data_IF_173533008890
#
_entry.id   IF_173533008890
#
_cell.length_a   1.000
_cell.length_b   1.000
_cell.length_c   1.000
_cell.angle_alpha   90.00
_cell.angle_beta   90.00
_cell.angle_gamma   90.00
#
_symmetry.space_group_name_H-M   'P 1'
#
loop_
_entity.id
_entity.type
_entity.pdbx_description
1 polymer ?
#
# COMPACT_ATOMS: atom_id res chain seq x y z
N UNK A 1 7.20 4.21 -36.51
CA UNK A 1 7.41 4.64 -35.37
C UNK A 1 8.90 4.30 -35.17
N UNK A 2 9.66 5.20 -34.85
CA UNK A 2 11.32 5.28 -34.17
C UNK A 2 11.43 4.46 -32.88
N UNK A 3 12.03 3.38 -32.66
CA UNK A 3 12.51 2.51 -31.68
C UNK A 3 13.12 3.26 -30.78
N UNK A 4 12.83 3.86 -29.97
CA UNK A 4 12.60 4.59 -29.10
C UNK A 4 14.25 2.92 -27.99
N UNK A 5 14.89 3.82 -27.87
CA UNK A 5 16.08 2.95 -27.39
C UNK A 5 15.75 2.68 -25.44
N UNK A 6 14.73 1.95 -25.31
CA UNK A 6 14.28 2.24 -23.58
C UNK A 6 15.49 1.81 -23.42
N UNK A 7 16.49 1.05 -23.28
CA UNK A 7 17.79 1.25 -22.23
C UNK A 7 18.54 2.29 -21.96
N UNK A 8 18.43 3.43 -22.53
CA UNK A 8 19.18 4.91 -22.74
C UNK A 8 18.52 5.62 -22.38
N UNK A 9 17.06 5.53 -21.78
CA UNK A 9 16.33 6.13 -20.87
C UNK A 9 16.42 5.94 -18.94
N UNK A 10 17.05 7.30 -18.63
CA UNK A 10 17.21 7.57 -17.37
C UNK A 10 15.91 7.47 -16.65
N UNK A 11 15.27 7.00 -16.00
CA UNK A 11 13.68 6.77 -15.73
C UNK A 11 14.04 7.11 -14.28
N UNK A 12 14.61 7.71 -13.52
CA UNK A 12 15.35 8.90 -12.46
C UNK A 12 14.88 9.81 -12.29
N UNK A 13 15.22 10.56 -13.56
CA UNK A 13 15.31 11.82 -13.81
C UNK A 13 14.01 12.37 -14.69
N UNK A 14 14.00 13.86 -14.52
CA UNK A 14 12.95 14.54 -15.36
C UNK A 14 12.61 14.86 -16.85
N UNK A 15 13.97 14.61 -16.89
CA UNK A 15 14.15 14.22 -18.78
C UNK A 15 13.63 13.07 -18.89
N UNK A 16 14.14 11.87 -18.25
CA UNK A 16 13.60 10.40 -18.71
C UNK A 16 12.21 10.26 -18.42
N UNK A 17 11.86 10.91 -17.31
CA UNK A 17 10.03 10.89 -17.47
C UNK A 17 9.34 11.93 -18.47
N UNK A 18 9.91 12.58 -18.56
CA UNK A 18 9.57 13.26 -19.99
C UNK A 18 9.61 12.70 -21.23
N UNK A 19 10.97 11.71 -21.63
CA UNK A 19 10.85 11.04 -22.72
C UNK A 19 9.92 9.60 -22.85
N UNK A 20 9.43 9.18 -21.63
CA UNK A 20 8.33 8.08 -21.41
C UNK A 20 7.32 8.89 -21.55
N UNK A 21 6.94 10.11 -21.33
CA UNK A 21 5.16 10.36 -21.57
C UNK A 21 5.42 10.67 -22.69
N UNK A 22 6.01 11.29 -23.73
CA UNK A 22 6.19 11.66 -25.28
C UNK A 22 6.03 10.35 -25.70
N UNK A 23 6.47 9.44 -25.83
CA UNK A 23 6.60 8.25 -25.87
C UNK A 23 5.24 7.44 -25.78
N UNK A 24 4.51 7.41 -24.40
CA UNK A 24 3.11 7.42 -25.15
C UNK A 24 2.44 8.23 -25.20
N UNK A 25 2.62 9.14 -25.46
CA UNK A 25 1.56 10.31 -26.42
C UNK A 25 1.95 9.85 -28.07
N UNK A 26 3.03 8.92 -28.91
CA UNK A 26 2.77 8.51 -30.02
C UNK A 26 1.31 7.40 -30.00
N UNK A 27 1.21 7.22 -28.94
CA UNK A 27 -0.72 6.40 -29.34
C UNK A 27 -1.46 7.39 -28.82
N UNK A 28 -1.44 7.86 -27.86
CA UNK A 28 -2.41 8.66 -27.51
C UNK A 28 -1.78 9.81 -26.41
N UNK A 29 -2.42 10.72 -25.87
CA UNK A 29 -2.49 11.84 -24.96
C UNK A 29 -2.58 11.38 -23.75
N UNK A 30 -3.63 10.27 -23.18
CA UNK A 30 -3.86 9.35 -22.41
C UNK A 30 -3.49 7.82 -21.90
N UNK A 31 -2.75 7.70 -23.02
CA UNK A 31 -2.28 6.16 -23.53
C UNK A 31 -1.68 5.92 -21.50
N UNK A 32 -1.42 4.67 -21.22
CA UNK A 32 -1.00 4.21 -19.91
C UNK A 32 -0.62 2.42 -19.90
N UNK A 33 0.67 2.03 -19.68
CA UNK A 33 1.07 1.25 -19.92
C UNK A 33 0.49 0.10 -18.43
N UNK A 34 0.44 0.74 -17.57
CA UNK A 34 -0.07 0.08 -16.37
C UNK A 34 -1.90 -0.22 -16.63
N UNK A 35 -2.18 0.05 -17.43
CA UNK A 35 -3.86 -0.25 -17.68
C UNK A 35 -3.81 -1.36 -18.49
N UNK A 36 -3.15 -2.32 -18.96
CA UNK A 36 -3.15 -3.42 -19.52
C UNK A 36 -2.16 -4.35 -18.32
N UNK A 37 -0.91 -3.55 -17.66
CA UNK A 37 0.02 -4.68 -17.05
C UNK A 37 0.03 -4.86 -15.64
N UNK A 38 -1.03 -3.77 -15.10
CA UNK A 38 -1.14 -3.71 -13.60
C UNK A 38 -2.58 -4.19 -13.24
N UNK A 39 -2.60 -4.99 -12.69
CA UNK A 39 -3.85 -5.28 -11.51
C UNK A 39 -3.44 -5.59 -10.16
N UNK A 40 -4.88 -5.29 -9.48
CA UNK A 40 -4.71 -5.80 -8.09
C UNK A 40 -6.66 -6.51 -8.34
N UNK A 41 -6.71 -7.08 -7.31
CA UNK A 41 -8.03 -8.40 -6.94
C UNK A 41 -7.87 -8.65 -5.86
N UNK A 42 -9.66 -8.20 -5.44
CA UNK A 42 -10.45 -8.53 -4.25
C UNK A 42 -10.62 -9.15 -4.61
N UNK A 43 -10.09 -10.81 -4.16
CA UNK A 43 -10.94 -12.02 -4.17
C UNK A 43 -11.92 -12.00 -2.85
N UNK A 44 -11.87 -11.32 -1.68
CA UNK A 44 -13.07 -11.45 -1.09
C UNK A 44 -14.51 -10.70 -1.37
N UNK A 45 -14.06 -9.57 -1.98
CA UNK A 45 -15.37 -8.79 -2.75
C UNK A 45 -15.78 -8.74 -4.49
N UNK A 46 -14.75 -9.85 -4.26
CA UNK A 46 -14.97 -9.88 -6.01
C UNK A 46 -15.05 -8.59 -7.15
N UNK A 47 -14.24 -8.00 -6.65
CA UNK A 47 -13.55 -6.80 -7.17
C UNK A 47 -12.37 -6.81 -7.86
N UNK A 48 -12.09 -5.83 -8.78
CA UNK A 48 -10.80 -5.35 -8.95
C UNK A 48 -10.51 -3.79 -9.74
N UNK A 49 -9.11 -3.76 -10.21
CA UNK A 49 -9.02 -2.63 -10.34
C UNK A 49 -7.62 -2.36 -11.55
N UNK A 50 -6.91 -1.81 -11.95
CA UNK A 50 -5.90 -1.54 -12.96
C UNK A 50 -4.67 -1.23 -12.33
N UNK A 51 -4.81 -0.07 -11.23
CA UNK A 51 -3.58 0.68 -10.17
C UNK A 51 -4.73 1.41 -9.17
N UNK A 52 -4.18 1.56 -8.29
CA UNK A 52 -4.79 2.03 -7.23
C UNK A 52 -5.45 3.23 -7.29
N UNK A 53 -5.81 4.24 -8.25
CA UNK A 53 -6.03 5.12 -8.35
C UNK A 53 -7.66 5.31 -8.68
N UNK A 54 -8.41 4.17 -9.53
CA UNK A 54 -9.30 3.95 -10.18
C UNK A 54 -9.91 3.09 -9.81
N UNK A 55 -11.52 3.27 -9.65
CA UNK A 55 -12.52 2.81 -8.67
C UNK A 55 -12.74 1.34 -8.80
N UNK A 56 -12.48 0.68 -7.47
CA UNK A 56 -12.60 -0.61 -7.73
C UNK A 56 -13.84 -0.95 -8.72
N UNK A 57 -14.32 -1.75 -9.41
CA UNK A 57 -15.34 -2.21 -9.89
C UNK A 57 -15.68 -4.01 -10.08
N UNK A 58 -16.83 -4.46 -10.31
CA UNK A 58 -17.01 -5.68 -9.38
C UNK A 58 -16.50 -6.74 -10.77
N UNK A 59 -16.17 -8.09 -10.46
CA UNK A 59 -15.77 -8.84 -11.37
C UNK A 59 -17.14 -9.87 -11.51
N UNK A 60 -17.31 -9.98 -13.46
CA UNK A 60 -18.44 -10.94 -13.39
C UNK A 60 -18.46 -12.18 -13.12
N UNK A 61 -19.27 -12.80 -12.01
CA UNK A 61 -18.58 -14.30 -11.76
C UNK A 61 -18.87 -15.32 -12.55
N UNK A 62 -19.88 -15.37 -13.14
CA UNK A 62 -20.86 -15.96 -14.34
C UNK A 62 -19.85 -16.40 -15.60
N UNK A 63 -19.15 -15.56 -15.84
CA UNK A 63 -17.73 -15.66 -16.80
C UNK A 63 -16.43 -16.11 -16.34
N UNK A 64 -16.17 -16.57 -15.10
CA UNK A 64 -14.86 -16.84 -14.25
C UNK A 64 -14.58 -18.45 -14.59
N UNK A 65 -16.14 -19.34 -14.59
CA UNK A 65 -15.86 -20.67 -14.92
C UNK A 65 -15.48 -21.83 -16.37
N UNK A 66 -15.73 -20.08 -16.94
CA UNK A 66 -15.11 -20.70 -18.91
C UNK A 66 -14.23 -19.83 -19.32
N UNK A 67 -13.60 -18.65 -18.48
CA UNK A 67 -12.48 -17.72 -19.10
C UNK A 67 -12.08 -17.10 -17.24
N UNK A 68 -11.08 -17.71 -16.85
CA UNK A 68 -10.93 -16.98 -15.60
C UNK A 68 -9.48 -15.69 -15.59
N UNK A 69 -9.17 -15.38 -16.61
CA UNK A 69 -8.70 -14.82 -16.81
C UNK A 69 -9.85 -13.28 -17.08
N UNK A 70 -10.60 -13.28 -16.86
CA UNK A 70 -11.95 -11.86 -16.51
C UNK A 70 -11.60 -10.98 -15.01
N UNK A 71 -10.49 -12.20 -14.19
CA UNK A 71 -9.69 -11.63 -13.03
C UNK A 71 -9.43 -9.90 -13.47
N UNK A 72 -8.58 -9.98 -14.50
CA UNK A 72 -7.93 -8.60 -15.36
C UNK A 72 -8.51 -8.35 -16.42
N UNK A 73 -9.44 -8.82 -17.18
CA UNK A 73 -9.83 -9.19 -18.55
C UNK A 73 -11.46 -8.59 -18.42
N UNK A 74 -11.52 -8.22 -17.79
CA UNK A 74 -13.39 -7.16 -17.88
C UNK A 74 -13.54 -6.53 -18.54
N UNK A 75 -14.73 -6.62 -19.32
CA UNK A 75 -15.19 -5.80 -20.28
C UNK A 75 -14.78 -4.27 -19.90
N UNK A 76 -15.62 -3.98 -18.81
CA UNK A 76 -14.90 -2.54 -18.07
C UNK A 76 -13.98 -1.98 -18.67
N UNK A 77 -12.14 -3.08 -18.44
CA UNK A 77 -10.92 -2.26 -18.50
C UNK A 77 -10.68 -2.33 -19.84
N UNK A 78 -11.46 -3.64 -20.59
CA UNK A 78 -11.34 -3.26 -22.05
C UNK A 78 -12.01 -2.16 -22.73
N UNK A 79 -13.30 -1.53 -22.10
CA UNK A 79 -13.94 -0.18 -22.48
C UNK A 79 -12.43 0.92 -22.45
N UNK A 80 -12.27 0.92 -20.90
CA UNK A 80 -11.23 1.75 -20.23
C UNK A 80 -10.02 2.24 -21.37
N UNK A 81 -9.31 0.81 -21.44
CA UNK A 81 -8.24 0.45 -22.28
C UNK A 81 -9.24 1.38 -24.03
N UNK A 82 -9.82 0.79 -25.03
CA UNK A 82 -10.57 2.00 -25.93
C UNK A 82 -10.60 3.50 -25.45
N UNK A 83 -11.19 3.91 -24.49
CA UNK A 83 -11.13 5.01 -24.01
C UNK A 83 -9.44 5.94 -24.40
N UNK A 84 -8.70 5.14 -23.74
CA UNK A 84 -7.46 5.50 -23.79
C UNK A 84 -6.99 5.98 -25.25
N UNK A 85 -6.68 4.28 -26.03
CA UNK A 85 -6.34 4.15 -27.63
C UNK A 85 -7.30 5.45 -28.67
N UNK A 86 -8.05 5.70 -28.50
CA UNK A 86 -9.04 6.70 -28.48
C UNK A 86 -8.33 8.29 -28.25
N UNK A 87 -7.83 8.17 -27.59
CA UNK A 87 -7.13 9.75 -27.13
C UNK A 87 -8.16 10.63 -26.18
N UNK A 88 -8.87 9.77 -25.51
CA UNK A 88 -9.98 9.97 -24.62
C UNK A 88 -9.29 9.34 -23.06
N UNK A 89 -9.37 10.72 -21.91
CA UNK A 89 -9.23 10.14 -20.39
C UNK A 89 -10.22 9.55 -19.80
N UNK A 90 -10.10 8.34 -19.06
CA UNK A 90 -10.84 7.58 -17.97
C UNK A 90 -11.56 8.40 -17.13
N UNK A 91 -12.83 8.24 -16.47
CA UNK A 91 -13.13 9.24 -15.74
C UNK A 91 -12.11 8.61 -14.41
N UNK A 92 -12.04 7.18 -14.22
CA UNK A 92 -11.63 6.40 -13.26
C UNK A 92 -10.61 6.99 -12.22
N UNK A 93 -9.57 7.38 -14.05
CA UNK A 93 -8.10 8.05 -14.01
C UNK A 93 -7.85 9.56 -13.57
N UNK A 94 -8.97 10.43 -12.45
CA UNK A 94 -9.16 11.49 -12.05
C UNK A 94 -7.78 12.05 -11.62
N UNK A 95 -7.59 11.37 -10.55
CA UNK A 95 -6.28 11.82 -10.10
C UNK A 95 -5.26 11.89 -10.62
N UNK A 96 -4.93 10.95 -11.98
CA UNK A 96 -3.43 11.14 -13.02
C UNK A 96 -4.07 12.39 -13.28
N UNK A 97 -5.17 12.69 -13.78
CA UNK A 97 -5.41 13.95 -15.34
C UNK A 97 -5.50 15.40 -14.20
N UNK A 98 -6.12 15.61 -12.75
CA UNK A 98 -5.27 16.05 -11.81
C UNK A 98 -4.01 16.69 -11.52
N UNK A 99 -3.23 16.10 -11.80
CA UNK A 99 -2.12 15.69 -11.49
C UNK A 99 -1.10 16.41 -12.61
N UNK A 100 -1.82 16.03 -13.94
CA UNK A 100 -0.99 16.69 -15.37
C UNK A 100 -1.34 17.59 -15.56
N UNK A 101 -2.85 18.06 -15.06
CA UNK A 101 -3.32 19.34 -15.75
C UNK A 101 -3.03 20.53 -14.04
N UNK A 102 -2.23 20.32 -13.22
CA UNK A 102 -1.77 20.64 -12.63
C UNK A 102 -0.54 21.85 -12.80
N UNK A 103 0.44 21.08 -13.65
CA UNK A 103 1.43 21.85 -14.65
C UNK A 103 1.86 20.56 -15.06
N UNK A 104 3.12 21.26 -16.61
CA UNK A 104 2.95 20.69 -17.53
C UNK A 104 4.71 19.84 -16.99
N UNK A 105 5.36 20.25 -16.23
CA UNK A 105 6.44 20.10 -15.60
C UNK A 105 6.21 18.80 -14.06
N UNK A 106 4.71 18.67 -14.29
CA UNK A 106 4.89 17.35 -12.50
C UNK A 106 4.29 15.87 -13.66
N UNK A 107 4.66 14.99 -13.21
CA UNK A 107 4.43 13.63 -14.05
C UNK A 107 3.85 12.95 -12.44
N UNK A 108 2.70 12.17 -13.05
CA UNK A 108 1.43 11.41 -12.55
C UNK A 108 1.88 10.40 -13.02
N UNK A 109 1.52 9.11 -11.50
CA UNK A 109 1.61 8.08 -11.75
C UNK A 109 1.39 6.96 -13.01
N UNK A 110 0.50 7.81 -13.78
CA UNK A 110 0.68 7.50 -14.86
C UNK A 110 1.93 6.56 -15.95
N UNK A 111 2.79 8.36 -15.95
CA UNK A 111 3.76 8.27 -16.57
C UNK A 111 5.21 7.56 -15.41
N UNK A 112 4.82 7.99 -14.51
CA UNK A 112 6.26 6.84 -13.54
C UNK A 112 5.60 5.06 -13.64
N UNK A 113 4.40 4.89 -13.71
CA UNK A 113 4.48 3.43 -13.35
C UNK A 113 3.90 3.06 -15.32
N UNK A 114 4.29 3.83 -15.73
CA UNK A 114 4.62 3.69 -17.25
C UNK A 114 6.13 3.36 -17.75
N UNK A 115 7.09 4.30 -16.79
CA UNK A 115 8.41 4.74 -16.74
C UNK A 115 8.90 2.98 -15.53
N UNK A 116 8.21 2.34 -15.27
CA UNK A 116 8.74 1.19 -14.35
C UNK A 116 9.27 0.30 -15.11
N UNK A 117 10.40 -1.25 -15.09
CA UNK A 117 10.91 -2.12 -15.47
C UNK A 117 10.46 -2.82 -15.85
N UNK A 118 8.80 -3.03 -14.62
CA UNK A 118 8.06 -4.27 -14.95
C UNK A 118 7.02 -3.49 -16.45
N UNK A 119 7.24 -2.20 -16.85
CA UNK A 119 5.97 -1.83 -17.48
C UNK A 119 6.84 -1.63 -19.16
N UNK A 120 7.49 -0.59 -19.35
CA UNK A 120 8.44 -0.26 -20.19
C UNK A 120 8.50 -0.99 -21.39
N UNK A 121 9.38 -2.14 -21.21
CA UNK A 121 9.86 -3.46 -21.90
C UNK A 121 8.87 -3.76 -22.59
N UNK A 122 7.47 -3.53 -22.03
CA UNK A 122 6.45 -4.13 -22.88
C UNK A 122 5.48 -3.53 -23.41
N UNK A 123 5.78 -2.15 -23.33
CA UNK A 123 5.19 -0.86 -24.22
C UNK A 123 4.69 -1.64 -25.74
N UNK A 124 5.59 -2.35 -26.47
CA UNK A 124 5.34 -3.04 -27.90
C UNK A 124 4.11 -4.27 -27.97
N UNK A 125 4.15 -5.18 -26.94
CA UNK A 125 3.28 -6.16 -26.64
C UNK A 125 1.98 -5.29 -26.24
N UNK A 126 1.93 -4.46 -25.38
CA UNK A 126 0.43 -3.33 -25.30
C UNK A 126 -0.47 -2.60 -26.10
N UNK A 127 0.70 -2.42 -27.09
CA UNK A 127 0.30 -1.75 -28.66
C UNK A 127 -0.46 -2.89 -29.59
N UNK A 128 0.35 -3.46 -29.64
CA UNK A 128 0.03 -4.89 -30.20
C UNK A 128 -1.62 -5.61 -29.81
N UNK A 129 -1.43 -5.73 -28.68
CA UNK A 129 -2.81 -6.32 -27.62
C UNK A 129 -4.08 -5.45 -28.38
N UNK A 130 -3.99 -4.67 -28.00
CA UNK A 130 -4.75 -3.42 -28.65
C UNK A 130 -6.07 -3.18 -27.36
N UNK A 131 -7.27 -2.75 -27.20
CA UNK A 131 -8.26 -2.92 -26.37
C UNK A 131 -8.82 -4.25 -25.96
N UNK A 132 -9.04 -4.98 -26.51
CA UNK A 132 -10.18 -5.74 -26.29
C UNK A 132 -9.36 -7.52 -26.13
N UNK A 133 -8.35 -7.68 -26.17
CA UNK A 133 -7.42 -8.78 -26.15
C UNK A 133 -7.51 -8.50 -24.88
N UNK A 134 -7.12 -10.38 -24.77
CA UNK A 134 -6.77 -10.68 -22.50
C UNK A 134 -5.26 -10.41 -22.62
N UNK A 135 -4.60 -9.73 -21.86
CA UNK A 135 -2.99 -9.62 -21.80
C UNK A 135 -3.28 -9.85 -20.54
N UNK A 136 -1.81 -10.63 -20.21
CA UNK A 136 -1.60 -10.96 -19.25
C UNK A 136 -1.30 -9.84 -17.99
N UNK A 137 -1.20 -9.60 -16.68
CA UNK A 137 0.19 -8.58 -16.46
C UNK A 137 1.56 -9.08 -15.92
N UNK A 138 2.42 -8.03 -15.63
CA UNK A 138 3.37 -8.19 -15.47
C UNK A 138 3.44 -7.57 -13.61
N UNK A 139 2.42 -6.90 -13.10
CA UNK A 139 2.38 -6.90 -11.68
C UNK A 139 0.91 -7.22 -11.71
N UNK A 140 1.38 -8.04 -10.32
CA UNK A 140 -0.29 -8.93 -9.84
C UNK A 140 -0.14 -8.44 -8.35
N UNK A 141 -0.99 -7.54 -7.74
CA UNK A 141 -1.56 -7.74 -6.00
C UNK A 141 -2.68 -8.43 -5.93
N UNK A 142 -2.94 -9.39 -5.24
CA UNK A 142 -3.45 -9.71 -4.40
C UNK A 142 -4.49 -9.93 -3.11
N UNK A 143 -5.46 -9.35 -2.68
CA UNK A 143 -6.29 -10.04 -1.18
C UNK A 143 -6.96 -11.34 -1.38
N UNK A 144 -6.64 -12.39 -0.97
CA UNK A 144 -7.27 -13.61 -0.78
C UNK A 144 -8.13 -13.37 0.27
N UNK A 145 -8.54 -12.91 1.53
CA UNK A 145 -9.21 -12.24 2.48
C UNK A 145 -9.19 -11.08 2.96
N UNK A 146 -10.24 -10.52 3.89
CA UNK A 146 -10.34 -9.81 4.65
C UNK A 146 -9.43 -10.05 6.30
N UNK A 147 -9.19 -11.47 6.36
CA UNK A 147 -9.10 -11.81 7.68
C UNK A 147 -7.56 -11.13 8.24
N UNK A 148 -7.89 -10.70 9.50
CA UNK A 148 -7.18 -9.67 10.49
C UNK A 148 -7.06 -9.73 11.70
N UNK A 149 -5.95 -9.92 12.71
CA UNK A 149 -5.76 -10.03 13.84
C UNK A 149 -5.55 -8.70 14.48
N UNK A 150 -5.75 -7.31 13.90
CA UNK A 150 -5.79 -6.50 14.02
C UNK A 150 -6.82 -6.03 14.04
N UNK A 151 -7.36 -4.57 14.72
CA UNK A 151 -8.38 -3.56 14.28
C UNK A 151 -7.95 -1.83 14.35
N UNK A 152 -7.25 -1.63 13.69
CA UNK A 152 -6.41 -0.46 12.82
C UNK A 152 -7.43 1.06 12.81
N UNK A 153 -7.37 2.02 13.75
CA UNK A 153 -8.26 3.22 14.12
C UNK A 153 -8.54 3.64 12.48
N UNK A 154 -7.96 3.90 11.32
CA UNK A 154 -8.49 4.25 10.05
C UNK A 154 -8.88 2.99 9.17
N UNK A 155 -8.99 1.53 9.70
CA UNK A 155 -9.25 0.12 8.98
C UNK A 155 -10.59 0.34 8.65
N UNK A 156 -11.06 -0.33 7.54
CA UNK A 156 -12.35 -0.16 7.57
C UNK A 156 -13.10 -1.82 7.26
N UNK A 157 -14.48 -1.99 7.57
CA UNK A 157 -14.89 -3.84 8.07
C UNK A 157 -14.57 -4.11 6.48
N UNK A 158 -14.49 -3.66 5.42
CA UNK A 158 -14.55 -4.38 3.77
C UNK A 158 -13.43 -4.86 3.70
N UNK A 159 -11.77 -4.43 4.19
CA UNK A 159 -10.76 -5.26 4.14
C UNK A 159 -10.21 -5.72 5.62
N UNK A 160 -10.91 -5.37 6.28
CA UNK A 160 -10.66 -6.11 7.97
C UNK A 160 -11.72 -7.00 8.55
N UNK A 161 -11.74 -7.72 8.80
CA UNK A 161 -12.31 -8.77 9.82
C UNK A 161 -12.53 -8.41 11.36
N UNK A 162 -10.89 -7.83 11.71
CA UNK A 162 -10.93 -7.21 13.12
C UNK A 162 -12.05 -5.78 13.31
N UNK A 163 -11.93 -4.96 12.06
CA UNK A 163 -13.00 -4.04 12.48
C UNK A 163 -14.51 -4.44 11.87
N UNK A 164 -15.08 -5.33 11.00
CA UNK A 164 -15.96 -5.99 11.10
C UNK A 164 -16.27 -6.84 12.54
N UNK A 165 -15.78 -6.98 13.17
CA UNK A 165 -16.06 -7.83 14.54
C UNK A 165 -16.79 -7.01 14.92
N UNK A 166 -15.34 -6.19 15.72
CA UNK A 166 -16.11 -4.49 15.88
C UNK A 166 -17.64 -4.07 15.52
N UNK A 167 -17.12 -3.58 14.46
CA UNK A 167 -18.63 -3.17 14.26
C UNK A 167 -19.92 -3.76 14.39
N UNK A 168 -19.88 -5.06 14.44
CA UNK A 168 -20.69 -6.32 14.37
C UNK A 168 -21.08 -6.56 15.79
N UNK A 169 -20.03 -6.12 17.02
CA UNK A 169 -20.45 -6.00 18.50
C UNK A 169 -21.04 -5.03 18.70
N UNK A 170 -20.37 -3.45 18.36
CA UNK A 170 -20.67 -2.19 18.98
C UNK A 170 -21.60 -1.19 17.75
N UNK A 171 -21.90 -1.54 16.69
CA UNK A 171 -22.25 -0.91 15.72
C UNK A 171 -21.70 0.67 15.20
N UNK A 172 -22.12 1.20 13.88
CA UNK A 172 -21.38 2.04 13.71
C UNK A 172 -21.43 3.77 14.77
N UNK A 173 -19.52 4.09 14.23
CA UNK A 173 -19.56 5.55 15.17
C UNK A 173 -20.44 6.63 14.47
N UNK A 174 -21.42 7.22 15.05
CA UNK A 174 -22.08 8.00 14.94
C UNK A 174 -21.19 9.64 14.74
N UNK A 175 -20.80 9.86 13.85
CA UNK A 175 -19.89 11.22 13.76
C UNK A 175 -21.18 12.57 13.77
N UNK A 176 -20.71 13.72 13.38
CA UNK A 176 -21.66 15.04 13.06
C UNK A 176 -22.09 15.01 11.77
N UNK A 177 -20.99 14.01 11.29
CA UNK A 177 -21.80 14.80 9.11
C UNK A 177 -21.58 13.25 9.13
N UNK A 178 -21.43 12.33 9.31
CA UNK A 178 -21.08 10.70 8.91
C UNK A 178 -21.01 9.83 9.95
N UNK A 179 -21.43 7.85 9.25
CA UNK A 179 -20.74 6.92 10.51
C UNK A 179 -19.44 6.40 9.58
N UNK A 180 -18.80 6.56 11.10
CA UNK A 180 -17.38 5.70 10.96
C UNK A 180 -17.43 4.06 11.20
N UNK A 181 -16.88 3.00 10.66
CA UNK A 181 -16.82 1.84 10.87
C UNK A 181 -18.15 0.82 10.18
N UNK A 182 -19.00 1.56 9.69
CA UNK A 182 -19.98 1.02 9.16
C UNK A 182 -20.09 -0.06 7.84
N UNK A 183 -20.54 -1.07 8.23
CA UNK A 183 -20.28 -1.93 7.06
C UNK A 183 -21.27 -1.59 5.93
N UNK A 184 -20.66 -1.71 4.86
CA UNK A 184 -21.54 -1.02 3.19
C UNK A 184 -21.68 -2.41 2.88
N UNK A 185 -21.07 -3.81 2.86
CA UNK A 185 -21.71 -4.87 2.42
C UNK A 185 -21.63 -6.28 2.99
N UNK A 186 -22.73 -7.04 2.58
CA UNK A 186 -22.28 -8.35 3.50
C UNK A 186 -21.35 -8.93 3.14
N UNK A 187 -20.49 -9.60 3.94
CA UNK A 187 -19.42 -10.72 3.01
C UNK A 187 -19.75 -11.66 2.19
N UNK A 188 -19.66 -11.62 1.19
CA UNK A 188 -19.53 -12.91 0.04
C UNK A 188 -19.29 -14.22 0.90
N UNK A 189 -18.81 -14.55 2.22
CA UNK A 189 -17.98 -15.37 2.86
C UNK A 189 -18.83 -15.53 4.02
N UNK A 190 -20.36 -15.39 4.16
CA UNK A 190 -20.74 -15.46 5.47
C UNK A 190 -21.38 -16.80 5.96
N UNK A 191 -21.07 -17.92 4.86
CA UNK A 191 -21.76 -19.22 4.70
C UNK A 191 -20.94 -20.30 4.46
N UNK A 192 -19.59 -20.24 4.34
CA UNK A 192 -18.17 -21.49 4.47
C UNK A 192 -18.27 -21.91 2.68
N UNK A 193 -19.22 -21.18 1.90
CA UNK A 193 -19.38 -21.06 0.17
C UNK A 193 -18.18 -21.45 -0.24
N UNK A 194 -18.03 -22.22 -1.00
CA UNK A 194 -16.31 -21.99 -2.16
C UNK A 194 -16.30 -20.63 -2.62
N UNK A 195 -14.99 -19.91 -2.56
CA UNK A 195 -14.95 -18.43 -3.27
C UNK A 195 -14.46 -18.73 -4.44
N UNK A 196 -15.53 -18.28 -5.58
CA UNK A 196 -15.43 -18.44 -7.04
C UNK A 196 -14.55 -17.79 -7.68
N UNK A 197 -13.95 -16.40 -7.16
CA UNK A 197 -12.83 -15.89 -7.58
C UNK A 197 -11.68 -16.39 -6.84
N UNK A 198 -11.21 -16.83 -5.87
CA UNK A 198 -10.42 -17.73 -5.60
C UNK A 198 -10.22 -18.93 -6.22
N UNK A 199 -11.42 -19.78 -6.79
CA UNK A 199 -11.52 -21.13 -7.72
C UNK A 199 -10.87 -20.59 -9.02
N UNK A 200 -10.84 -19.56 -9.30
CA UNK A 200 -10.89 -18.77 -10.66
C UNK A 200 -9.68 -17.90 -10.98
N UNK A 201 -8.85 -18.03 -9.43
CA UNK A 201 -7.60 -17.25 -9.58
C UNK A 201 -6.53 -18.65 -9.39
N UNK A 202 -7.25 -19.19 -9.00
CA UNK A 202 -6.01 -20.80 -8.93
C UNK A 202 -6.26 -21.29 -10.19
N UNK A 203 -7.08 -21.33 -11.29
CA UNK A 203 -6.92 -21.58 -12.40
C UNK A 203 -6.05 -20.69 -13.59
N UNK A 204 -5.87 -20.01 -13.01
CA UNK A 204 -5.61 -18.09 -14.10
C UNK A 204 -4.26 -17.96 -13.60
N UNK A 205 -3.62 -18.28 -12.50
CA UNK A 205 -2.61 -17.79 -12.14
C UNK A 205 -1.14 -19.07 -12.34
N UNK A 206 -1.51 -19.83 -12.64
CA UNK A 206 -0.21 -20.48 -13.32
C UNK A 206 -0.07 -20.40 -14.78
N UNK A 207 -1.00 -20.01 -15.47
CA UNK A 207 -0.82 -19.61 -16.66
C UNK A 207 -0.11 -18.00 -16.78
N UNK A 208 -0.36 -17.34 -15.89
CA UNK A 208 0.29 -16.20 -16.02
C UNK A 208 1.52 -15.69 -15.06
N UNK A 209 1.88 -16.91 -13.88
CA UNK A 209 2.73 -16.63 -13.22
C UNK A 209 4.38 -16.13 -14.35
N UNK A 210 4.78 -16.87 -15.04
CA UNK A 210 5.79 -16.71 -15.64
C UNK A 210 6.37 -15.42 -16.24
N UNK A 211 5.28 -14.40 -16.79
CA UNK A 211 5.25 -13.78 -16.77
C UNK A 211 5.31 -12.15 -16.05
N UNK A 212 4.53 -12.58 -14.19
CA UNK A 212 5.22 -12.00 -13.49
C UNK A 212 6.58 -11.28 -13.75
N UNK A 213 6.42 -9.77 -13.10
CA UNK A 213 7.73 -9.14 -12.71
C UNK A 213 7.24 -8.96 -11.40
N UNK A 214 6.05 -8.29 -10.84
CA UNK A 214 5.95 -8.10 -9.74
C UNK A 214 4.77 -8.87 -9.25
N UNK A 215 4.72 -9.35 -7.91
CA UNK A 215 3.78 -10.76 -7.30
C UNK A 215 3.44 -9.95 -5.80
N UNK A 216 2.53 -9.48 -5.22
CA UNK A 216 2.63 -8.85 -4.65
C UNK A 216 1.59 -9.59 -3.28
N UNK A 217 1.19 -9.96 -2.21
CA UNK A 217 0.09 -10.48 -1.70
C UNK A 217 -0.25 -9.30 -0.53
N UNK A 218 -1.34 -8.64 -0.28
CA UNK A 218 -2.34 -7.93 0.71
C UNK A 218 -3.69 -8.39 1.16
N UNK A 219 -4.10 -7.87 2.10
CA UNK A 219 -5.62 -8.40 2.69
C UNK A 219 -5.19 -7.53 4.03
N UNK A 220 -6.47 -8.39 5.01
CA UNK A 220 -6.30 -7.82 6.41
C UNK A 220 -5.07 -7.86 7.06
N UNK A 221 -4.65 -9.54 6.65
CA UNK A 221 -3.27 -9.71 7.52
C UNK A 221 -2.50 -11.26 6.15
N UNK A 222 -1.91 -11.10 5.52
CA UNK A 222 -1.53 -12.15 4.32
C UNK A 222 -1.16 -13.40 5.10
N UNK A 223 -0.21 -13.37 6.39
CA UNK A 223 0.44 -14.52 6.93
C UNK A 223 -0.59 -14.88 7.58
N UNK A 224 -2.18 -14.77 7.79
CA UNK A 224 -2.83 -15.58 8.67
C UNK A 224 -3.84 -16.88 7.82
N UNK A 225 -3.75 -16.55 6.37
CA UNK A 225 -3.99 -17.00 5.34
C UNK A 225 -3.36 -18.35 4.54
N UNK A 226 -4.29 -19.21 4.51
CA UNK A 226 -3.51 -20.56 4.21
C UNK A 226 -3.07 -20.32 2.28
N UNK A 227 -4.02 -19.35 1.46
CA UNK A 227 -3.69 -18.81 -0.09
C UNK A 227 -2.24 -18.79 0.17
N UNK A 228 -1.86 -17.73 0.69
CA UNK A 228 -0.55 -16.77 0.99
C UNK A 228 0.70 -17.81 1.31
N UNK A 229 0.36 -18.88 1.93
CA UNK A 229 1.72 -19.91 1.95
C UNK A 229 1.65 -21.00 0.99
N UNK A 230 0.27 -21.15 -0.09
CA UNK A 230 0.24 -22.54 -1.29
C UNK A 230 0.56 -21.33 -2.26
N UNK A 231 0.69 -20.17 -2.21
CA UNK A 231 1.29 -19.25 -3.46
C UNK A 231 2.90 -18.94 -2.85
N UNK A 232 3.49 -19.00 -1.71
CA UNK A 232 4.86 -19.11 -0.98
C UNK A 232 5.22 -20.82 -1.82
N UNK A 233 4.62 -21.86 -1.66
CA UNK A 233 4.74 -23.13 -2.09
C UNK A 233 5.00 -22.93 -3.79
N UNK A 234 4.24 -22.49 -4.33
CA UNK A 234 4.09 -22.85 -5.57
C UNK A 234 5.31 -21.74 -6.54
N UNK A 235 5.59 -21.21 -5.71
CA UNK A 235 6.88 -20.64 -6.17
C UNK A 235 8.12 -20.96 -5.88
N UNK A 236 7.86 -21.80 -4.86
CA UNK A 236 9.49 -22.75 -4.84
C UNK A 236 9.29 -24.01 -5.67
N UNK A 237 7.88 -24.49 -6.04
CA UNK A 237 7.90 -25.55 -6.82
C UNK A 237 8.32 -24.55 -8.57
N UNK A 238 7.59 -23.76 -8.89
CA UNK A 238 7.65 -23.14 -10.12
C UNK A 238 8.91 -22.09 -10.28
N UNK A 239 9.98 -21.89 -10.14
CA UNK A 239 11.26 -20.50 -9.91
C UNK A 239 10.91 -19.48 -10.79
N UNK A 240 10.40 -17.98 -10.75
CA UNK A 240 10.21 -17.24 -11.78
C UNK A 240 11.26 -16.16 -11.13
N UNK A 241 12.91 -16.33 -11.63
CA UNK A 241 14.03 -15.34 -11.24
C UNK A 241 13.78 -13.93 -11.25
N UNK A 242 13.34 -13.71 -12.74
CA UNK A 242 12.68 -11.82 -12.76
C UNK A 242 12.03 -11.62 -11.89
N UNK A 243 10.95 -12.79 -10.62
CA UNK A 243 9.58 -12.27 -10.28
C UNK A 243 10.46 -11.29 -8.51
N UNK A 244 9.67 -10.22 -8.60
CA UNK A 244 9.53 -9.49 -7.37
C UNK A 244 8.75 -10.13 -6.25
N UNK A 245 8.75 -11.06 -5.42
CA UNK A 245 7.74 -11.28 -4.51
C UNK A 245 7.45 -10.50 -3.30
N UNK A 246 6.46 -10.06 -3.15
CA UNK A 246 6.05 -9.09 -1.90
C UNK A 246 4.94 -9.44 -1.12
N UNK A 247 4.76 -9.20 0.20
CA UNK A 247 3.65 -9.39 1.29
C UNK A 247 3.54 -7.61 2.07
N UNK A 248 2.72 -7.85 2.35
CA UNK A 248 2.04 -6.77 3.30
C UNK A 248 2.13 -7.46 4.48
N UNK A 249 2.01 -6.93 5.81
CA UNK A 249 1.94 -7.87 7.00
C UNK A 249 2.02 -6.44 7.96
N UNK A 250 1.32 -6.80 9.27
CA UNK A 250 1.82 -6.12 10.70
C UNK A 250 2.65 -7.30 11.60
N UNK A 251 2.78 -7.52 10.67
CA UNK A 251 4.23 -8.34 11.64
C UNK A 251 3.56 -9.27 12.96
N UNK A 252 2.50 -8.98 13.64
CA UNK A 252 2.44 -9.78 15.01
C UNK A 252 1.28 -10.85 14.43
N UNK A 253 1.23 -11.62 14.01
CA UNK A 253 0.98 -12.85 13.56
C UNK A 253 1.20 -13.89 15.07
N UNK A 254 0.79 -14.91 15.18
CA UNK A 254 0.92 -15.93 15.98
C UNK A 254 2.57 -16.67 15.44
N UNK A 255 3.22 -16.43 16.51
CA UNK A 255 4.77 -17.06 15.90
C UNK A 255 4.66 -18.43 15.04
N UNK A 256 3.78 -19.45 15.25
CA UNK A 256 3.81 -20.58 14.14
C UNK A 256 3.89 -19.91 12.98
N UNK A 257 2.85 -18.95 12.45
CA UNK A 257 2.82 -18.31 11.25
C UNK A 257 4.02 -17.57 10.67
N UNK A 258 4.74 -16.69 11.36
CA UNK A 258 5.75 -16.14 11.05
C UNK A 258 7.01 -17.18 10.76
N UNK A 259 7.05 -18.27 11.76
CA UNK A 259 8.45 -19.61 11.47
C UNK A 259 7.96 -20.19 10.21
N UNK A 260 6.45 -20.47 9.90
CA UNK A 260 6.20 -21.28 8.84
C UNK A 260 6.84 -19.93 7.43
N UNK A 261 6.50 -18.78 7.56
CA UNK A 261 6.50 -17.60 6.29
C UNK A 261 8.62 -17.69 6.25
N UNK A 262 8.92 -17.43 7.57
CA UNK A 262 10.82 -17.57 7.58
C UNK A 262 11.08 -18.44 6.96
N UNK A 263 10.73 -19.58 7.29
CA UNK A 263 10.88 -20.97 6.38
C UNK A 263 10.74 -20.97 4.60
N UNK A 264 9.14 -20.95 4.46
CA UNK A 264 9.29 -20.59 2.95
C UNK A 264 9.84 -20.03 2.48
N UNK A 265 10.27 -18.56 3.01
CA UNK A 265 10.97 -17.90 2.23
C UNK A 265 12.30 -17.89 2.08
N UNK A 266 13.22 -18.34 3.07
CA UNK A 266 14.03 -19.42 3.12
C UNK A 266 14.42 -20.50 1.73
N UNK A 267 13.55 -20.94 1.97
CA UNK A 267 13.72 -22.27 0.51
C UNK A 267 13.81 -21.16 -0.93
N UNK A 268 12.83 -20.20 -0.96
CA UNK A 268 12.79 -19.52 -1.87
C UNK A 268 13.74 -18.96 -2.32
N UNK A 269 14.87 -18.30 -1.65
CA UNK A 269 16.01 -17.36 -1.70
C UNK A 269 17.35 -18.41 -1.62
N UNK A 270 17.53 -19.76 -1.03
CA UNK A 270 18.49 -20.86 -1.23
C UNK A 270 18.27 -21.19 -3.03
N UNK A 271 16.76 -21.87 -2.96
CA UNK A 271 16.61 -21.81 -3.84
C UNK A 271 16.92 -20.70 -5.12
N UNK A 272 17.49 -19.45 -5.03
CA UNK A 272 17.29 -18.47 -6.39
C UNK A 272 15.83 -18.38 -6.93
N UNK A 273 14.80 -18.70 -6.48
CA UNK A 273 13.32 -19.17 -7.11
C UNK A 273 13.10 -17.85 -7.16
N UNK A 274 13.54 -16.67 -6.59
CA UNK A 274 12.62 -15.14 -7.39
C UNK A 274 13.84 -14.06 -7.11
N UNK A 275 13.63 -13.13 -7.73
CA UNK A 275 14.94 -11.91 -7.65
C UNK A 275 15.02 -11.28 -6.39
N UNK A 276 13.76 -10.98 -5.37
CA UNK A 276 13.51 -10.79 -4.31
C UNK A 276 13.21 -10.98 -3.51
N UNK A 277 12.82 -10.53 -2.37
CA UNK A 277 11.69 -10.72 -1.27
C UNK A 277 11.29 -9.56 -0.96
N UNK A 278 10.31 -8.58 -0.58
CA UNK A 278 9.97 -7.50 -0.22
C UNK A 278 8.60 -7.61 1.02
N UNK A 279 9.31 -7.14 1.66
CA UNK A 279 7.89 -7.24 3.03
C UNK A 279 7.74 -5.81 3.07
N UNK A 280 6.29 -5.75 3.02
CA UNK A 280 5.54 -4.23 3.49
C UNK A 280 5.03 -4.28 4.71
N UNK A 281 6.20 -3.75 5.86
CA UNK A 281 5.29 -4.31 7.70
C UNK A 281 5.28 -2.55 7.72
N UNK A 282 3.73 -2.89 8.77
CA UNK A 282 2.84 -1.57 8.71
C UNK A 282 3.00 -0.84 10.28
N UNK A 283 3.29 0.18 10.21
CA UNK A 283 3.76 0.54 11.73
C UNK A 283 3.58 2.51 11.78
N UNK A 284 2.90 2.98 12.70
CA UNK A 284 2.80 4.59 12.26
C UNK A 284 3.25 5.68 13.25
N UNK A 285 3.83 5.22 14.58
CA UNK A 285 4.35 5.39 15.09
C UNK A 285 5.63 4.59 16.49
N UNK A 286 6.00 5.21 17.81
CA UNK A 286 6.67 4.22 18.51
C UNK A 286 5.23 3.84 19.77
N UNK A 287 6.05 2.39 20.14
CA UNK A 287 5.66 1.48 21.55
C UNK A 287 3.92 1.82 21.38
N UNK A 288 3.76 2.20 22.09
CA UNK A 288 2.17 2.24 23.23
C UNK A 288 1.21 3.23 22.31
N UNK A 289 1.95 3.89 21.87
CA UNK A 289 1.01 5.00 20.56
C UNK A 289 0.82 3.81 19.12
N UNK A 290 1.71 3.25 19.35
CA UNK A 290 1.49 2.56 17.97
C UNK A 290 0.69 1.28 18.10
N UNK A 291 0.56 0.72 19.37
CA UNK A 291 -0.49 -0.26 19.91
C UNK A 291 -1.65 -0.15 19.94
N UNK A 292 -1.76 1.72 20.63
CA UNK A 292 -2.84 2.37 20.68
C UNK A 292 -3.93 2.76 18.75
N UNK A 293 -3.30 3.19 18.10
CA UNK A 293 -3.23 3.38 16.52
C UNK A 293 -3.41 1.86 15.95
N UNK A 294 -3.26 0.89 15.95
CA UNK A 294 -3.36 -0.71 15.96
C UNK A 294 -3.26 -1.52 16.88
N UNK A 295 -4.72 -1.61 17.28
CA UNK A 295 -4.98 -2.38 18.35
C UNK A 295 -4.99 -3.81 18.41
N UNK A 296 -4.07 -4.45 19.08
CA UNK A 296 -3.77 -6.22 18.90
C UNK A 296 -1.80 -6.08 18.35
N UNK A 297 -1.28 -4.85 17.77
CA UNK A 297 -0.05 -4.99 18.05
C UNK A 297 0.60 -4.91 19.18
N UNK A 298 1.70 -6.03 18.98
CA UNK A 298 2.79 -5.60 19.90
C UNK A 298 4.02 -5.08 19.67
N UNK A 299 4.29 -3.82 19.65
CA UNK A 299 5.27 -3.14 18.90
C UNK A 299 6.77 -3.57 19.44
N UNK A 300 7.05 -4.56 20.45
CA UNK A 300 8.17 -5.14 20.52
C UNK A 300 8.64 -6.47 19.43
N UNK A 301 7.09 -7.57 19.35
CA UNK A 301 7.22 -8.80 18.73
C UNK A 301 7.37 -8.13 17.34
N UNK A 302 6.71 -6.75 16.85
CA UNK A 302 6.88 -6.34 15.79
C UNK A 302 8.05 -5.88 15.03
N UNK A 303 8.55 -5.05 15.83
CA UNK A 303 10.40 -5.03 15.84
C UNK A 303 11.01 -6.33 16.02
N UNK A 304 11.11 -7.18 16.44
CA UNK A 304 11.77 -8.78 16.64
C UNK A 304 11.61 -9.45 15.70
N UNK A 305 10.44 -9.39 14.69
CA UNK A 305 10.24 -9.77 13.82
C UNK A 305 10.43 -9.30 12.58
N UNK A 306 10.78 -7.96 12.34
CA UNK A 306 11.55 -7.16 11.25
C UNK A 306 13.17 -7.90 11.26
N UNK A 307 13.58 -7.90 12.73
CA UNK A 307 15.06 -8.14 12.89
C UNK A 307 15.40 -9.79 12.44
N UNK A 308 14.14 -10.65 12.77
CA UNK A 308 14.35 -12.07 12.22
C UNK A 308 14.21 -11.79 11.05
N UNK A 309 13.35 -11.44 9.80
CA UNK A 309 13.53 -11.34 8.51
C UNK A 309 14.91 -11.06 7.57
N UNK A 310 15.12 -9.95 8.91
CA UNK A 310 16.24 -9.21 7.87
C UNK A 310 18.37 -9.76 8.27
N UNK A 311 17.63 -10.76 9.40
CA UNK A 311 19.14 -11.66 10.14
C UNK A 311 18.80 -12.87 9.54
N UNK A 312 17.57 -13.97 9.09
CA UNK A 312 17.60 -15.21 8.49
C UNK A 312 17.56 -14.83 7.21
N UNK A 313 17.06 -13.95 6.52
CA UNK A 313 16.92 -14.26 5.14
C UNK A 313 17.74 -12.91 4.49
N UNK A 314 19.18 -12.94 4.26
CA UNK A 314 20.06 -12.08 3.49
C UNK A 314 20.21 -11.19 2.55
N UNK A 315 19.07 -11.61 1.52
CA UNK A 315 18.45 -10.73 0.40
C UNK A 315 16.81 -9.95 0.44
N UNK A 316 16.46 -10.11 1.49
CA UNK A 316 15.28 -9.76 2.13
C UNK A 316 15.06 -8.28 1.85
N UNK A 317 14.32 -7.47 1.43
CA UNK A 317 14.12 -5.89 1.96
C UNK A 317 12.59 -5.52 2.46
N UNK A 318 12.63 -4.48 3.80
CA UNK A 318 11.00 -4.60 4.12
C UNK A 318 11.16 -2.65 4.13
N UNK A 319 10.01 -2.48 3.71
CA UNK A 319 9.38 -1.49 3.55
C UNK A 319 8.64 -1.43 4.67
N UNK A 320 8.92 -0.25 6.19
CA UNK A 320 8.05 0.75 6.75
C UNK A 320 7.59 1.02 6.00
N UNK A 321 5.87 0.53 6.07
CA UNK A 321 4.69 1.45 6.04
C UNK A 321 3.88 2.32 6.58
N UNK A 322 3.94 3.41 6.83
CA UNK A 322 3.63 4.44 8.18
C UNK A 322 2.52 4.95 7.39
N UNK A 323 1.32 4.88 7.72
CA UNK A 323 -0.23 5.74 7.52
C UNK A 323 -0.26 7.24 8.60
N UNK A 324 0.77 8.17 7.83
CA UNK A 324 1.08 9.03 8.87
C UNK A 324 -0.34 9.83 9.36
N UNK A 325 -0.93 9.88 10.76
CA UNK A 325 -2.64 10.66 11.58
C UNK A 325 -1.94 11.27 12.66
N UNK A 326 -2.33 12.47 12.86
CA UNK A 326 -2.01 13.02 13.85
C UNK A 326 -1.72 12.92 14.88
N UNK A 327 -2.10 11.30 15.20
CA UNK A 327 -1.65 10.49 16.36
C UNK A 327 -0.53 9.95 15.86
N UNK A 328 0.23 10.26 14.97
CA UNK A 328 2.03 9.45 14.41
C UNK A 328 2.88 10.71 15.42
N UNK A 329 1.95 11.82 15.34
CA UNK A 329 2.90 13.32 15.89
C UNK A 329 4.15 12.80 17.30
N UNK A 330 3.31 12.32 18.19
CA UNK A 330 3.95 12.22 19.62
C UNK A 330 5.20 11.81 19.51
N UNK A 331 5.08 10.50 18.75
CA UNK A 331 6.21 9.00 19.43
C UNK A 331 7.27 9.33 17.81
N UNK A 332 6.81 9.66 16.75
CA UNK A 332 7.26 9.29 15.31
C UNK A 332 9.03 9.89 15.52
N UNK A 333 9.55 10.25 16.23
CA UNK A 333 11.05 10.29 16.27
C UNK A 333 11.93 9.16 16.79
N UNK A 334 10.79 9.01 17.87
CA UNK A 334 11.45 7.48 18.40
C UNK A 334 11.52 6.31 17.72
N UNK A 335 10.48 6.26 16.81
CA UNK A 335 10.07 5.28 15.84
C UNK A 335 11.51 5.49 14.76
N UNK A 336 11.89 6.61 14.46
CA UNK A 336 12.91 7.23 13.54
C UNK A 336 14.67 6.43 14.04
N UNK A 337 14.83 7.01 15.34
CA UNK A 337 15.66 6.03 16.09
C UNK A 337 15.70 4.46 16.19
N UNK A 338 14.80 3.96 15.98
CA UNK A 338 14.53 1.96 15.79
C UNK A 338 15.03 2.13 14.41
N UNK A 339 14.36 2.72 13.72
CA UNK A 339 14.81 2.74 12.16
C UNK A 339 16.16 2.76 11.55
N UNK A 340 17.25 3.73 12.03
CA UNK A 340 18.35 4.21 12.44
C UNK A 340 19.00 3.30 12.79
N UNK A 341 18.38 2.57 13.90
CA UNK A 341 19.13 1.38 15.03
C UNK A 341 19.57 0.02 14.10
N UNK A 342 18.24 -0.44 13.78
CA UNK A 342 17.92 -1.17 12.67
C UNK A 342 18.71 -1.26 11.07
N UNK A 343 18.88 -0.59 10.68
CA UNK A 343 19.40 0.15 9.18
C UNK A 343 20.80 0.08 9.52
N UNK A 344 21.39 0.27 10.35
CA UNK A 344 22.91 0.26 10.95
C UNK A 344 23.18 -1.61 11.31
N UNK A 345 22.28 -1.61 12.40
CA UNK A 345 22.42 -3.29 12.37
C UNK A 345 22.69 -4.34 11.30
N UNK A 346 21.57 -3.98 10.13
CA UNK A 346 21.52 -5.16 8.98
C UNK A 346 21.94 -4.05 7.81
N UNK A 347 23.37 -3.92 7.64
CA UNK A 347 23.73 -3.18 6.22
C UNK A 347 23.33 -3.68 4.81
N UNK A 348 22.91 -2.97 3.92
CA UNK A 348 22.67 -3.81 2.69
C UNK A 348 23.79 -3.42 2.16
N UNK A 349 25.11 -4.42 1.21
CA UNK A 349 25.52 -4.42 0.55
C UNK A 349 25.27 -3.10 -0.75
N UNK A 350 24.15 -2.69 -1.02
CA UNK A 350 23.81 -1.85 -1.97
C UNK A 350 22.45 -1.23 -1.78
N UNK A 351 22.78 0.22 -1.20
CA UNK A 351 21.50 0.96 -0.85
C UNK A 351 20.91 0.68 0.63
N UNK A 352 19.45 0.15 0.79
CA UNK A 352 19.02 -0.19 2.18
C UNK A 352 18.18 -1.59 2.24
N UNK A 353 18.87 -2.21 3.31
CA UNK A 353 17.53 -3.35 3.35
C UNK A 353 16.31 -2.75 4.04
N UNK A 354 16.20 -1.83 4.84
CA UNK A 354 15.03 -1.01 5.24
C UNK A 354 14.77 0.54 5.24
N UNK A 355 13.49 0.62 4.44
CA UNK A 355 12.93 1.58 4.38
C UNK A 355 11.63 2.27 4.64
N UNK A 356 11.80 3.48 5.00
CA UNK A 356 10.43 4.08 5.82
C UNK A 356 9.62 4.98 4.85
N UNK A 357 8.75 4.26 4.39
CA UNK A 357 7.48 5.01 3.69
C UNK A 357 6.39 5.66 4.17
N UNK A 358 5.97 7.10 4.38
CA UNK A 358 5.69 7.79 4.72
C UNK A 358 4.84 7.83 3.94
N UNK A 359 3.03 7.94 4.09
CA UNK A 359 1.95 8.47 3.62
C UNK A 359 0.92 9.33 4.72
N UNK A 360 0.64 10.35 4.15
CA UNK A 360 -0.37 11.27 4.64
C UNK A 360 -1.41 10.49 4.63
N UNK A 361 -2.16 10.47 5.96
CA UNK A 361 -4.01 10.19 5.80
C UNK A 361 -4.72 11.04 5.35
N UNK A 362 -5.14 10.84 4.37
CA UNK A 362 -6.36 11.63 4.03
C UNK A 362 -7.68 11.12 4.66
N UNK A 363 -8.32 10.20 4.51
CA UNK A 363 -9.34 9.50 4.59
C UNK A 363 -9.57 8.35 5.61
N UNK A 364 -10.07 8.57 7.16
CA UNK A 364 -11.13 9.75 7.49
C UNK A 364 -10.12 10.75 7.71
N UNK A 365 -10.61 11.67 7.58
CA UNK A 365 -10.47 13.19 7.69
C UNK A 365 -10.31 13.80 9.20
N UNK A 366 -10.93 13.25 9.85
CA UNK A 366 -10.52 13.17 11.11
C UNK A 366 -9.59 12.82 12.33
N UNK A 367 -9.11 12.07 11.21
CA UNK A 367 -7.69 11.34 11.82
C UNK A 367 -6.13 11.57 11.33
N UNK A 368 -6.66 12.51 10.17
CA UNK A 368 -5.48 13.44 9.46
C UNK A 368 -4.68 14.22 10.16
N UNK A 369 -3.77 14.76 9.77
CA UNK A 369 -3.11 15.43 10.52
C UNK A 369 -3.53 17.06 10.25
N UNK A 370 -4.44 17.40 9.42
CA UNK A 370 -4.95 18.54 9.17
C UNK A 370 -5.93 19.11 9.95
N UNK A 371 -6.16 18.11 11.18
CA UNK A 371 -7.17 17.89 12.37
C UNK A 371 -6.20 18.53 13.84
N UNK A 372 -5.40 18.46 13.83
CA UNK A 372 -3.95 18.73 14.64
C UNK A 372 -4.14 20.68 14.73
N UNK A 373 -3.88 21.17 15.85
CA UNK A 373 -3.60 22.76 15.56
C UNK A 373 -1.91 23.04 15.32
N UNK A 374 -1.54 23.48 14.65
CA UNK A 374 -0.38 23.84 14.01
C UNK A 374 0.78 24.34 15.50
N UNK A 375 0.27 24.51 16.32
CA UNK A 375 1.24 24.55 17.94
C UNK A 375 1.99 23.40 18.34
N UNK A 376 1.04 22.52 17.85
CA UNK A 376 1.33 20.69 17.80
C UNK A 376 2.69 20.23 16.72
N UNK A 377 2.76 21.14 15.61
CA UNK A 377 3.87 20.47 14.49
C UNK A 377 5.36 20.78 14.98
N UNK A 378 6.15 21.33 16.08
CA UNK A 378 7.39 20.69 16.42
C UNK A 378 7.56 19.45 16.31
N UNK A 379 7.35 18.13 16.51
CA UNK A 379 8.14 17.15 16.76
C UNK A 379 7.75 16.61 14.81
N UNK A 380 7.00 17.31 14.36
CA UNK A 380 6.84 16.93 13.04
C UNK A 380 8.76 17.75 12.14
N UNK A 381 8.91 19.43 12.94
CA UNK A 381 9.79 19.21 12.58
C UNK A 381 11.77 18.60 13.03
N UNK A 382 11.28 18.56 14.14
CA UNK A 382 12.33 17.32 14.92
C UNK A 382 12.46 16.43 13.88
N UNK A 383 11.45 15.41 13.96
CA UNK A 383 11.59 14.45 13.26
C UNK A 383 12.14 14.65 11.95
N UNK A 384 11.99 15.77 11.14
CA UNK A 384 12.28 15.95 9.71
C UNK A 384 14.25 16.59 9.88
N UNK A 385 14.33 17.09 10.90
CA UNK A 385 15.63 17.50 10.98
C UNK A 385 16.37 16.46 11.37
N UNK A 386 16.28 15.39 12.42
CA UNK A 386 16.76 14.19 12.68
C UNK A 386 16.67 13.62 11.50
N UNK A 387 16.04 13.19 10.78
CA UNK A 387 16.22 12.42 9.32
C UNK A 387 17.52 13.02 8.39
N UNK A 388 17.28 14.37 8.25
CA UNK A 388 18.16 14.87 7.72
C UNK A 388 19.84 14.73 8.31
N UNK A 389 19.64 14.50 9.73
CA UNK A 389 21.08 14.42 10.87
C UNK A 389 21.57 13.16 9.98
N UNK A 390 20.65 12.06 9.92
CA UNK A 390 21.00 10.93 9.95
C UNK A 390 20.73 10.58 8.39
N UNK A 391 20.94 11.34 7.23
CA UNK A 391 21.05 11.04 6.00
C UNK A 391 22.48 9.81 5.32
N UNK A 392 22.14 8.95 4.82
CA UNK A 392 22.91 8.04 4.13
C UNK A 392 24.16 8.69 3.70
N UNK A 393 25.08 8.35 4.09
CA UNK A 393 26.42 8.41 3.27
C UNK A 393 26.58 7.55 1.87
N UNK A 394 26.58 7.91 0.90
CA UNK A 394 26.84 6.92 -0.42
C UNK A 394 25.65 5.74 -0.53
N UNK A 395 26.02 4.92 -1.06
CA UNK A 395 25.30 3.57 -1.81
C UNK A 395 25.30 2.34 -0.67
N UNK A 396 26.20 2.66 1.20
CA UNK A 396 25.89 2.12 1.96
C UNK A 396 25.90 2.76 3.38
N UNK A 397 24.97 2.80 3.76
CA UNK A 397 24.82 3.59 4.82
C UNK A 397 23.34 3.11 5.87
N UNK A 398 23.62 3.14 7.00
CA UNK A 398 22.89 2.80 8.17
C UNK A 398 21.50 4.43 8.11
N UNK A 399 21.36 5.04 7.27
CA UNK A 399 20.76 6.20 7.39
C UNK A 399 19.53 6.20 6.87
N UNK A 400 18.83 7.40 6.59
CA UNK A 400 17.97 7.83 5.47
C UNK A 400 18.14 7.98 4.16
N UNK A 401 17.62 7.63 2.59
CA UNK A 401 17.76 8.00 1.57
C UNK A 401 17.02 9.45 1.71
N UNK A 402 17.18 9.93 0.43
CA UNK A 402 17.15 11.38 0.11
C UNK A 402 15.48 11.16 -0.36
N UNK A 403 14.49 9.71 -1.00
CA UNK A 403 13.69 10.14 -1.02
C UNK A 403 12.48 9.78 0.38
N UNK A 404 13.05 9.16 1.60
CA UNK A 404 12.51 9.30 2.67
C UNK A 404 12.24 10.53 3.58
N UNK A 405 13.44 11.02 3.34
CA UNK A 405 13.24 12.79 3.93
C UNK A 405 12.62 13.55 2.97
N UNK A 406 12.45 13.42 1.33
CA UNK A 406 11.24 14.23 1.30
C UNK A 406 9.94 13.90 1.24
N UNK A 407 9.33 12.59 1.74
CA UNK A 407 8.42 12.07 1.99
C UNK A 407 7.64 12.96 3.29
N UNK A 408 8.95 12.95 4.34
CA UNK A 408 8.83 13.82 5.14
C UNK A 408 8.36 15.20 5.15
N UNK A 409 8.92 15.93 4.14
CA UNK A 409 9.60 17.72 3.73
C UNK A 409 7.91 17.14 3.36
N UNK A 410 6.92 16.58 2.41
CA UNK A 410 6.35 16.51 1.34
C UNK A 410 4.88 16.60 2.76
N UNK A 411 4.86 15.71 3.48
CA UNK A 411 3.96 15.68 4.28
C UNK A 411 3.49 16.72 5.16
N UNK A 412 4.95 17.53 5.87
CA UNK A 412 4.99 18.79 6.34
C UNK A 412 4.40 19.95 5.79
N UNK A 413 5.01 20.42 4.24
CA UNK A 413 4.42 20.78 2.97
C UNK A 413 2.49 20.54 3.12
N UNK A 414 2.19 19.71 3.15
CA UNK A 414 0.92 19.13 2.80
C UNK A 414 -0.43 19.62 3.71
N UNK A 415 0.38 19.38 5.05
CA UNK A 415 -0.23 19.79 6.33
C UNK A 415 0.30 21.08 6.85
N UNK A 416 0.53 22.33 5.85
CA UNK A 416 1.11 23.37 6.54
C UNK A 416 -0.03 24.24 4.83
N UNK A 417 -0.16 23.71 3.67
CA UNK A 417 -0.98 24.38 2.66
C UNK A 417 -2.36 24.57 3.50
N UNK A 418 -2.94 25.45 3.16
CA UNK A 418 -4.27 26.26 3.43
C UNK A 418 -5.17 24.88 3.67
N UNK A 419 -5.81 24.77 4.26
CA UNK A 419 -6.69 23.89 4.63
C UNK A 419 -7.95 24.43 5.08
N UNK A 420 -9.47 23.90 4.33
CA UNK A 420 -10.64 24.65 4.77
C UNK A 420 -11.24 25.70 5.13
N UNK A 421 -12.74 25.88 5.49
CA UNK A 421 -13.22 26.88 5.96
C UNK A 421 -12.68 26.43 7.56
N UNK A 422 -12.92 27.28 8.44
CA UNK A 422 -12.45 26.97 9.90
C UNK A 422 -13.85 26.27 10.50
N UNK A 423 -15.05 26.56 9.62
CA UNK A 423 -16.21 25.27 10.35
C UNK A 423 -15.80 23.21 9.70
N UNK A 424 -14.98 23.63 8.43
CA UNK A 424 -14.38 22.24 8.34
C UNK A 424 -13.32 21.87 9.01
N UNK A 425 -12.74 22.42 9.70
CA UNK A 425 -11.36 21.94 10.84
C UNK A 425 -12.30 21.53 12.19
N UNK A 426 -13.33 22.43 12.69
CA UNK A 426 -14.10 22.38 13.72
C UNK A 426 -15.04 20.94 13.57
N UNK A 427 -15.12 20.50 12.59
CA UNK A 427 -16.36 19.63 12.48
C UNK A 427 -14.70 18.43 12.58
N UNK A 428 -14.06 18.32 11.89
CA UNK A 428 -13.01 17.28 12.08
C UNK A 428 -12.91 17.31 13.30
N UNK A 429 -12.09 18.40 14.25
CA UNK A 429 -11.88 18.30 15.88
C UNK A 429 -12.95 17.45 16.92
N UNK A 430 -13.93 17.52 16.40
CA UNK A 430 -15.40 17.20 16.86
C UNK A 430 -15.59 15.98 16.71
N UNK A 431 -15.74 15.52 15.71
CA UNK A 431 -15.24 14.27 14.83
C UNK A 431 -14.08 13.46 15.62
N UNK A 432 -13.27 13.79 15.70
CA UNK A 432 -12.05 13.10 16.29
C UNK A 432 -12.14 12.77 17.95
N UNK A 433 -12.60 13.97 18.56
CA UNK A 433 -13.13 13.58 19.95
C UNK A 433 -13.95 12.34 20.24
N UNK A 434 -15.37 12.65 19.07
CA UNK A 434 -16.30 11.42 19.45
C UNK A 434 -15.60 10.14 18.97
N UNK A 435 -14.75 10.11 18.16
CA UNK A 435 -14.20 8.89 17.82
C UNK A 435 -13.27 8.18 18.53
N UNK A 436 -12.07 9.42 19.21
CA UNK A 436 -11.50 8.46 20.45
C UNK A 436 -12.52 7.83 21.70
N UNK A 437 -13.22 8.82 22.08
CA UNK A 437 -14.17 8.48 23.32
C UNK A 437 -14.80 7.39 23.11
N UNK A 438 -15.10 6.97 21.97
CA UNK A 438 -15.83 5.55 21.96
C UNK A 438 -14.77 4.59 21.32
N UNK A 439 -13.64 4.88 21.12
CA UNK A 439 -12.70 3.56 20.34
C UNK A 439 -11.81 3.42 22.16
N UNK A 440 -11.74 4.44 22.78
CA UNK A 440 -11.52 4.32 24.46
C UNK A 440 -12.58 3.75 24.95
N UNK A 441 -13.88 3.51 25.27
CA UNK A 441 -14.63 2.62 25.70
C UNK A 441 -15.09 1.52 25.11
N UNK A 442 -14.91 1.63 23.87
CA UNK A 442 -14.88 -0.11 23.12
C UNK A 442 -13.85 -1.19 23.83
N UNK A 443 -12.29 -0.05 23.74
CA UNK A 443 -11.60 -1.01 23.87
C UNK A 443 -10.68 -0.95 25.31
N UNK A 444 -11.14 -0.19 26.34
CA UNK A 444 -10.72 -0.19 27.90
C UNK A 444 -9.56 0.47 27.50
N UNK A 445 -9.12 1.52 26.60
CA UNK A 445 -7.76 2.23 26.77
C UNK A 445 -8.38 3.95 27.29
N UNK A 446 -7.00 4.24 27.46
CA UNK A 446 -6.83 6.04 27.38
C UNK A 446 -6.28 6.66 26.28
N UNK A 447 -6.75 7.66 25.42
CA UNK A 447 -5.97 8.77 24.97
C UNK A 447 -4.76 9.35 25.87
N UNK A 448 -5.45 10.10 26.81
CA UNK A 448 -4.65 11.30 27.32
C UNK A 448 -3.35 10.45 27.63
N UNK A 449 -3.63 8.71 28.84
CA UNK A 449 -2.35 8.20 28.83
C UNK A 449 -1.80 7.96 28.00
N UNK A 450 -2.17 7.46 26.79
CA UNK A 450 -1.10 7.22 25.47
C UNK A 450 0.04 8.22 24.86
N UNK A 451 -1.20 9.50 24.83
CA UNK A 451 -0.63 10.75 24.50
C UNK A 451 -0.88 11.99 25.14
N UNK A 452 0.22 11.98 26.20
CA UNK A 452 0.32 12.92 26.86
C UNK A 452 0.23 14.52 27.06
N UNK A 453 1.36 14.91 25.41
CA UNK A 453 1.43 15.46 24.99
C UNK A 453 0.52 16.45 23.86
N UNK A 454 -0.58 15.47 23.70
CA UNK A 454 -1.82 15.43 23.24
C UNK A 454 -3.38 16.12 23.87
N UNK A 455 -3.34 15.78 25.01
CA UNK A 455 -3.95 15.78 26.49
C UNK A 455 -4.99 17.27 26.24
N UNK A 456 -3.84 18.45 26.14
CA UNK A 456 -4.55 19.59 26.33
C UNK A 456 -5.79 20.24 25.04
N UNK A 457 -4.87 19.86 23.80
CA UNK A 457 -5.69 19.70 22.45
C UNK A 457 -6.58 18.65 22.59
N UNK A 458 -6.97 17.25 23.20
CA UNK A 458 -8.39 16.91 23.43
C UNK A 458 -9.03 17.05 24.07
N UNK A 459 -8.89 18.00 25.31
CA UNK A 459 -9.98 18.76 26.02
C UNK A 459 -10.07 19.82 26.01
N UNK A 460 -9.63 20.02 24.76
CA UNK A 460 -10.39 21.60 24.49
C UNK A 460 -11.50 21.42 23.15
N UNK A 461 -11.26 20.19 22.51
CA UNK A 461 -12.45 19.65 21.45
C UNK A 461 -13.66 19.15 22.66
#
# INVERSE_FOLDING_TARGET
MSKIDIDSIDVNTQEGLQKVKDHLAEVSSSFCLAKWLQVTIDLENGETHSCHHPPRHKIPEEQLQTNPSVLHNTMEKKMQRKLMLNNLRPPGCNYCWRVEDSSESTFSDRVTKSASSWALPYYQEVVEAGALADIAPRYLEVMFSKKCNLSCTYCVPEISSGIEIEARKFGPISLLDQEARRPTHKSLRDNGEVNPYEVAFWKWFPQIYKKLINFRITGGEPLLEESTFRSLQYVIDHPNPELTLAFNSNLCVPNARIDRAIDLVGKIYENKAVKEVQIFASVDTFGAQAEYIRPGLDYKLFLSNIERFLSEIPNSTITLMCTFSLMSVPGFSKLLEDVVTIKKKYPAKYGTRLLLDIAYLRDPSYLNLKTLDQEYYTPLYEAYEYMKEHLSEGNTGGGFQYSEINKMKFLIDWALKEADSVAGKETRQKNFKIFIDEMDRRKGRSFSQTFPSLVEFYKAL
#
